data_IF_548575100595
#
_entry.id   IF_548575100595
#
_cell.length_a   1.000
_cell.length_b   1.000
_cell.length_c   1.000
_cell.angle_alpha   90.00
_cell.angle_beta   90.00
_cell.angle_gamma   90.00
#
_symmetry.space_group_name_H-M   'P 1'
#
loop_
_entity.id
_entity.type
_entity.pdbx_description
1 polymer ?
#
# COMPACT_ATOMS: atom_id res chain seq x y z
N UNK A 1 -29.84 28.74 35.15
CA UNK A 1 -29.11 29.13 33.74
C UNK A 1 -28.49 28.08 33.18
N UNK A 2 -28.61 27.20 32.42
CA UNK A 2 -27.93 26.27 31.82
C UNK A 2 -27.07 26.55 30.52
N UNK A 3 -25.83 25.78 31.27
CA UNK A 3 -24.68 25.96 30.05
C UNK A 3 -24.69 24.49 29.65
N UNK A 4 -24.92 24.67 27.85
CA UNK A 4 -24.75 23.68 26.97
C UNK A 4 -23.66 23.37 26.69
N UNK A 5 -22.94 21.87 26.79
CA UNK A 5 -21.47 21.22 26.48
C UNK A 5 -22.55 20.73 24.92
N UNK A 6 -21.49 21.78 24.00
CA UNK A 6 -21.31 21.04 22.41
C UNK A 6 -20.73 19.73 22.34
N UNK A 7 -21.40 19.06 22.58
CA UNK A 7 -19.78 17.58 21.71
C UNK A 7 -19.73 18.00 20.06
N UNK A 8 -18.91 18.07 19.79
CA UNK A 8 -18.08 17.94 19.02
C UNK A 8 -17.81 16.40 18.44
N UNK A 9 -18.86 15.97 17.44
CA UNK A 9 -19.00 14.71 16.59
C UNK A 9 -18.13 14.74 15.83
N UNK A 10 -16.94 13.91 15.63
CA UNK A 10 -16.02 13.43 15.16
C UNK A 10 -17.08 12.91 13.95
N UNK A 11 -16.70 13.78 12.44
CA UNK A 11 -17.35 13.45 11.66
C UNK A 11 -16.79 12.11 11.00
N UNK A 12 -17.13 10.71 10.86
CA UNK A 12 -17.06 9.83 9.99
C UNK A 12 -17.11 9.99 8.22
N UNK A 13 -16.29 10.68 7.79
CA UNK A 13 -16.50 11.14 6.40
C UNK A 13 -16.25 9.26 5.64
N UNK A 14 -17.28 8.74 5.57
CA UNK A 14 -17.80 7.47 4.92
C UNK A 14 -17.21 8.38 3.59
N UNK A 15 -16.41 7.68 2.83
CA UNK A 15 -15.97 7.33 1.39
C UNK A 15 -17.03 7.08 0.16
N UNK A 16 -17.30 7.48 -0.59
CA UNK A 16 -18.51 7.14 -1.82
C UNK A 16 -17.76 6.38 -2.38
N UNK A 17 -16.99 4.61 -1.78
CA UNK A 17 -16.93 3.85 -2.63
C UNK A 17 -17.78 2.36 -2.83
N UNK A 18 -18.08 2.50 -3.89
CA UNK A 18 -18.71 1.00 -4.23
C UNK A 18 -18.45 -0.25 -3.42
N UNK A 19 -19.06 -0.87 -2.55
CA UNK A 19 -19.00 -1.79 -1.75
C UNK A 19 -17.86 -3.03 -2.45
N UNK A 20 -16.60 -2.90 -2.39
CA UNK A 20 -15.37 -3.14 -2.98
C UNK A 20 -15.44 -4.34 -2.13
N UNK A 21 -15.15 -5.69 -2.95
CA UNK A 21 -14.81 -7.08 -2.62
C UNK A 21 -13.16 -6.76 -1.85
N UNK A 22 -13.60 -7.09 -0.63
CA UNK A 22 -12.61 -7.61 0.56
C UNK A 22 -11.80 -8.22 -0.37
N UNK A 23 -9.97 -8.64 -0.27
CA UNK A 23 -9.52 -9.41 -0.85
C UNK A 23 -9.75 -11.09 -0.31
N UNK A 24 -10.32 -12.32 -0.80
CA UNK A 24 -10.91 -12.88 -0.36
C UNK A 24 -9.71 -14.03 -0.04
N UNK A 25 -9.57 -14.14 1.30
CA UNK A 25 -8.00 -14.98 1.79
C UNK A 25 -7.59 -15.83 1.46
N UNK A 26 -8.86 -16.62 0.99
CA UNK A 26 -8.14 -18.06 0.21
C UNK A 26 -7.96 -17.79 -1.11
N UNK A 27 -7.67 -16.90 -1.95
CA UNK A 27 -7.25 -16.22 -3.00
C UNK A 27 -5.98 -15.83 -2.60
N UNK A 28 -5.50 -15.65 -1.79
CA UNK A 28 -3.95 -15.24 -1.26
C UNK A 28 -2.97 -16.15 -0.88
N UNK A 29 -2.10 -16.45 -1.46
CA UNK A 29 -0.84 -17.51 -1.21
C UNK A 29 0.08 -16.65 -0.39
N UNK A 30 0.38 -15.43 -1.08
CA UNK A 30 1.52 -14.77 -0.21
C UNK A 30 1.21 -12.84 -0.11
N UNK A 31 1.90 -12.38 0.10
CA UNK A 31 2.54 -10.90 0.66
C UNK A 31 3.40 -10.83 -0.14
N UNK A 32 4.16 -10.16 -0.74
CA UNK A 32 5.52 -9.14 -1.28
C UNK A 32 5.18 -7.59 -1.20
N UNK A 33 6.37 -7.48 -0.29
CA UNK A 33 6.32 -6.07 0.61
C UNK A 33 7.36 -5.31 0.34
N UNK A 34 7.21 -4.04 -0.22
CA UNK A 34 8.88 -2.98 -1.23
C UNK A 34 8.81 -2.05 0.10
N UNK A 35 10.22 -1.37 0.43
CA UNK A 35 10.55 -0.69 1.39
C UNK A 35 10.15 0.91 0.37
N UNK A 36 10.32 1.93 1.26
CA UNK A 36 10.21 3.25 0.69
C UNK A 36 11.73 3.61 -0.15
N UNK A 37 11.54 4.84 -0.68
CA UNK A 37 12.89 4.93 -1.61
C UNK A 37 14.48 5.12 -0.54
N UNK A 38 14.27 5.28 0.51
CA UNK A 38 15.41 5.71 1.44
C UNK A 38 15.68 4.65 2.41
N UNK A 39 14.55 3.83 2.08
CA UNK A 39 14.17 2.39 3.42
C UNK A 39 14.80 1.25 3.28
N UNK A 40 14.84 0.33 3.58
CA UNK A 40 15.11 -1.50 3.38
C UNK A 40 13.95 -2.13 3.76
N UNK A 41 14.11 -3.86 3.54
CA UNK A 41 12.96 -4.23 3.55
C UNK A 41 12.87 -4.49 5.40
N UNK A 42 13.58 -3.68 5.98
CA UNK A 42 13.36 -4.34 7.66
C UNK A 42 13.21 -2.85 8.18
N UNK A 43 12.18 -2.08 7.67
CA UNK A 43 11.52 -1.13 7.99
C UNK A 43 10.58 -1.58 8.82
N UNK A 44 10.36 -0.91 10.04
CA UNK A 44 9.40 -1.34 11.05
C UNK A 44 8.23 -1.77 11.10
N UNK A 45 7.34 -0.68 9.80
CA UNK A 45 5.81 -1.13 9.45
C UNK A 45 6.06 -2.77 8.38
N UNK A 46 6.81 -3.26 7.70
CA UNK A 46 6.59 -3.83 6.91
C UNK A 46 7.35 -5.19 7.75
N UNK A 47 8.50 -5.02 8.52
CA UNK A 47 8.51 -6.15 9.75
C UNK A 47 6.93 -6.47 10.46
N UNK A 48 6.60 -5.01 11.46
CA UNK A 48 5.27 -5.58 12.23
C UNK A 48 3.85 -6.74 10.98
N UNK A 49 4.13 -5.93 9.76
CA UNK A 49 3.11 -6.52 8.72
C UNK A 49 3.62 -8.25 8.68
N UNK A 50 4.44 -8.09 8.62
CA UNK A 50 5.05 -9.75 8.41
C UNK A 50 4.66 -10.55 9.80
N UNK A 51 5.15 -10.03 10.95
CA UNK A 51 4.48 -10.56 11.95
C UNK A 51 2.85 -11.07 12.25
N UNK A 52 2.00 -9.73 11.82
CA UNK A 52 0.49 -10.14 12.34
C UNK A 52 0.03 -10.81 10.95
N UNK A 53 0.64 -10.87 9.46
CA UNK A 53 0.05 -11.47 8.77
C UNK A 53 0.04 -12.95 9.58
N UNK A 54 0.84 -13.52 9.49
CA UNK A 54 1.47 -14.77 9.74
C UNK A 54 0.11 -15.77 10.49
N UNK A 55 -0.18 -17.02 9.83
CA UNK A 55 1.31 -17.67 8.95
C UNK A 55 0.86 -17.31 7.46
N UNK A 56 0.40 -16.47 6.71
CA UNK A 56 0.79 -16.24 5.71
C UNK A 56 1.81 -15.85 5.42
N UNK A 57 2.74 -16.33 4.28
CA UNK A 57 3.83 -15.93 4.05
C UNK A 57 3.94 -14.49 3.28
N UNK A 58 5.06 -14.15 4.05
CA UNK A 58 5.47 -12.55 3.39
C UNK A 58 6.88 -12.23 3.27
N UNK A 59 7.19 -12.00 1.51
CA UNK A 59 8.52 -11.86 1.77
C UNK A 59 8.58 -10.44 1.63
N UNK A 60 9.73 -9.71 2.24
CA UNK A 60 9.89 -8.44 2.46
C UNK A 60 11.20 -8.05 1.78
N UNK A 61 11.08 -7.85 0.46
CA UNK A 61 12.56 -7.32 -1.05
C UNK A 61 13.03 -6.24 -0.45
N UNK A 62 14.26 -5.93 -0.71
CA UNK A 62 14.74 -4.82 -0.96
C UNK A 62 15.07 -4.94 -2.77
N UNK A 63 15.20 -3.43 -3.27
CA UNK A 63 15.26 -3.17 -4.46
C UNK A 63 16.75 -3.65 -4.50
N UNK A 64 17.08 -3.84 -6.27
CA UNK A 64 18.57 -4.15 -6.71
C UNK A 64 19.37 -3.41 -6.36
N UNK A 65 19.22 -1.90 -6.49
CA UNK A 65 20.54 -1.02 -6.05
C UNK A 65 20.70 -1.58 -4.86
N UNK A 66 19.69 -1.52 -3.70
CA UNK A 66 20.12 -2.11 -2.28
C UNK A 66 21.23 -3.23 -2.07
N UNK A 67 20.51 -4.39 -3.03
CA UNK A 67 21.51 -5.47 -2.58
C UNK A 67 22.81 -5.31 -3.34
N UNK A 68 23.10 -4.42 -4.06
CA UNK A 68 24.40 -3.48 -4.85
C UNK A 68 25.21 -2.95 -4.08
N UNK A 69 24.33 -2.46 -2.76
CA UNK A 69 24.95 -1.87 -1.37
C UNK A 69 25.28 -0.65 -1.57
N UNK A 70 24.02 0.14 -2.90
CA UNK A 70 23.90 1.31 -2.84
C UNK A 70 22.83 1.87 -1.95
N UNK A 71 23.15 3.29 -1.81
CA UNK A 71 21.83 3.61 -0.64
C UNK A 71 20.88 4.50 -1.42
N UNK A 72 21.18 4.70 -2.12
CA UNK A 72 20.07 6.18 -3.07
C UNK A 72 19.07 5.12 -3.20
N UNK A 73 18.28 6.02 -4.15
CA UNK A 73 16.72 5.36 -4.37
C UNK A 73 17.34 4.57 -6.03
N UNK A 74 16.08 3.73 -5.73
CA UNK A 74 16.46 3.13 -7.65
C UNK A 74 15.36 3.60 -8.08
N UNK A 75 15.71 3.98 -9.64
CA UNK A 75 14.91 4.36 -10.84
C UNK A 75 13.78 3.40 -10.93
N UNK A 76 12.97 3.92 -11.61
CA UNK A 76 11.70 3.31 -11.89
C UNK A 76 11.81 2.05 -12.73
N UNK A 77 12.19 2.69 -13.66
CA UNK A 77 12.86 2.29 -15.29
C UNK A 77 13.49 0.56 -14.66
N UNK A 78 13.87 0.20 -13.47
CA UNK A 78 15.34 -0.52 -12.86
C UNK A 78 14.22 -1.28 -12.21
N UNK A 79 13.67 -0.31 -11.07
CA UNK A 79 13.04 -1.00 -9.99
C UNK A 79 11.68 -1.95 -10.25
N UNK A 80 10.86 -1.28 -11.56
CA UNK A 80 9.71 -2.29 -11.87
C UNK A 80 10.19 -3.33 -12.64
N UNK A 81 10.44 -3.85 -13.11
CA UNK A 81 11.07 -4.69 -13.41
C UNK A 81 11.96 -5.80 -13.36
N UNK A 82 12.59 -5.60 -11.89
CA UNK A 82 13.06 -6.37 -10.98
C UNK A 82 11.76 -6.53 -9.74
N UNK A 83 10.76 -5.85 -9.64
CA UNK A 83 10.26 -6.19 -8.65
C UNK A 83 8.90 -7.65 -9.14
N UNK A 84 9.09 -7.48 -10.59
CA UNK A 84 8.13 -8.65 -11.10
C UNK A 84 8.68 -9.51 -11.30
N UNK A 85 10.42 -9.58 -11.83
CA UNK A 85 11.17 -10.72 -11.69
C UNK A 85 10.91 -11.58 -10.35
N UNK A 86 11.30 -10.45 -9.19
CA UNK A 86 11.08 -11.10 -7.74
C UNK A 86 9.51 -11.85 -7.44
N UNK A 87 8.34 -11.03 -8.16
CA UNK A 87 7.26 -11.69 -7.68
C UNK A 87 6.97 -12.63 -8.39
N UNK A 88 7.33 -13.17 -9.75
CA UNK A 88 7.12 -14.37 -10.61
C UNK A 88 7.77 -15.58 -9.92
N UNK A 89 9.18 -15.14 -9.30
CA UNK A 89 10.39 -16.17 -8.76
C UNK A 89 9.70 -16.78 -7.76
N UNK A 90 8.93 -15.83 -6.44
CA UNK A 90 8.78 -15.77 -5.39
C UNK A 90 7.03 -16.60 -5.27
N UNK A 91 6.49 -16.44 -6.00
CA UNK A 91 5.40 -17.57 -6.84
C UNK A 91 5.50 -18.71 -6.96
N UNK A 92 6.19 -18.80 -7.79
CA UNK A 92 7.11 -20.51 -8.45
C UNK A 92 8.01 -20.83 -7.32
N UNK A 93 8.49 -20.54 -5.97
CA UNK A 93 9.09 -20.92 -4.86
C UNK A 93 7.78 -21.53 -3.69
N UNK A 94 6.72 -20.96 -3.73
CA UNK A 94 5.61 -21.00 -3.13
C UNK A 94 4.81 -22.16 -3.79
N UNK A 95 5.28 -22.42 -4.95
CA UNK A 95 4.13 -23.34 -5.72
C UNK A 95 3.00 -23.04 -6.43
N UNK A 96 2.50 -21.15 -6.60
CA UNK A 96 1.57 -20.76 -7.24
C UNK A 96 1.55 -19.78 -8.51
N UNK A 97 0.01 -19.35 -9.14
CA UNK A 97 0.49 -18.24 -10.08
C UNK A 97 0.98 -17.24 -9.25
N UNK A 98 1.32 -16.08 -9.81
CA UNK A 98 1.56 -14.57 -9.46
C UNK A 98 0.42 -13.91 -9.10
N UNK A 99 -0.80 -14.07 -9.57
CA UNK A 99 -2.04 -13.49 -9.28
C UNK A 99 -2.79 -14.00 -8.26
N UNK A 100 -1.61 -15.02 -7.06
CA UNK A 100 -2.42 -15.17 -5.85
C UNK A 100 -1.50 -14.24 -4.56
N UNK A 101 -0.73 -13.63 -5.29
CA UNK A 101 0.06 -12.55 -4.36
C UNK A 101 -0.49 -11.70 -4.05
N UNK A 102 -0.28 -10.66 -3.18
CA UNK A 102 -0.45 -9.50 -3.18
C UNK A 102 0.64 -8.71 -3.24
N UNK A 103 0.78 -7.67 -4.01
CA UNK A 103 2.07 -6.69 -4.15
C UNK A 103 1.50 -5.33 -3.42
N UNK A 104 2.52 -5.06 -2.55
CA UNK A 104 2.83 -3.89 -2.14
C UNK A 104 4.09 -3.56 -1.50
N UNK A 105 3.73 -2.11 -0.91
CA UNK A 105 4.78 -1.73 -0.05
C UNK A 105 5.01 -0.19 0.51
N UNK A 106 5.63 0.63 0.76
CA UNK A 106 5.75 1.86 1.89
C UNK A 106 5.87 2.73 0.63
N UNK A 107 5.58 3.91 0.76
CA UNK A 107 6.00 5.11 -0.72
C UNK A 107 6.76 4.88 -1.83
N UNK A 108 7.37 4.57 -2.20
CA UNK A 108 8.25 4.18 -3.11
C UNK A 108 7.83 2.75 -3.91
N UNK A 109 8.21 2.19 -2.98
CA UNK A 109 7.69 0.78 -2.93
C UNK A 109 6.24 0.16 -3.34
N UNK A 110 5.43 1.03 -2.31
CA UNK A 110 4.06 0.58 -2.84
C UNK A 110 3.77 1.06 -4.46
N UNK A 111 4.37 2.66 -5.15
CA UNK A 111 3.98 3.02 -6.18
C UNK A 111 4.65 2.28 -7.61
N UNK A 112 5.75 1.71 -7.35
CA UNK A 112 6.82 0.66 -7.66
C UNK A 112 5.30 -0.64 -8.19
N UNK A 113 5.07 -1.29 -7.19
CA UNK A 113 4.29 -2.26 -7.20
C UNK A 113 2.49 -2.01 -8.05
N UNK A 114 2.13 -0.70 -8.05
CA UNK A 114 1.03 0.15 -8.54
C UNK A 114 1.56 0.14 -9.88
N UNK A 115 2.71 0.65 -10.31
CA UNK A 115 2.83 0.70 -11.32
C UNK A 115 2.81 -0.76 -12.34
N UNK A 116 3.59 -2.03 -11.59
CA UNK A 116 3.81 -3.13 -11.92
C UNK A 116 2.56 -3.87 -12.96
N UNK A 117 1.94 -3.31 -11.46
CA UNK A 117 0.37 -4.12 -11.71
C UNK A 117 -0.54 -2.95 -13.11
N UNK A 118 -0.08 -2.27 -12.99
CA UNK A 118 -1.16 -0.98 -14.37
C UNK A 118 -0.11 -1.93 -15.99
N UNK A 119 0.88 -2.25 -15.57
CA UNK A 119 2.05 -2.78 -16.69
C UNK A 119 1.84 -4.32 -16.88
N UNK A 120 0.24 -5.05 -16.25
CA UNK A 120 -0.05 -5.92 -16.23
C UNK A 120 0.48 -7.27 -15.65
N UNK A 121 1.22 -6.96 -14.38
CA UNK A 121 1.49 -7.86 -13.50
C UNK A 121 0.86 -8.50 -12.76
N UNK A 122 0.18 -9.65 -12.87
CA UNK A 122 -0.78 -10.32 -12.08
C UNK A 122 -0.87 -10.52 -10.51
N UNK A 123 -2.00 -9.94 -9.55
CA UNK A 123 -1.90 -9.79 -8.18
C UNK A 123 -3.05 -9.50 -7.84
N UNK A 124 -3.29 -10.76 -6.50
CA UNK A 124 -4.46 -10.89 -5.73
C UNK A 124 -5.48 -9.31 -5.61
N UNK A 125 -4.34 -9.10 -5.30
CA UNK A 125 -4.66 -7.34 -5.08
C UNK A 125 -3.17 -6.28 -4.56
N UNK A 126 -3.47 -5.25 -4.18
CA UNK A 126 -2.66 -3.88 -4.49
C UNK A 126 -2.66 -3.46 -2.30
N UNK A 127 -1.52 -3.53 -2.08
CA UNK A 127 -1.06 -2.76 -0.86
C UNK A 127 0.07 -2.16 -1.20
N UNK A 128 -1.04 -0.34 -0.84
CA UNK A 128 -0.47 1.13 -0.89
C UNK A 128 -0.33 1.97 0.59
N UNK A 129 0.56 1.77 0.91
CA UNK A 129 1.28 2.69 2.65
C UNK A 129 2.19 3.71 1.88
N UNK A 130 1.32 4.49 3.06
CA UNK A 130 1.84 5.96 2.54
C UNK A 130 1.92 6.24 0.93
N UNK A 131 1.16 6.41 0.05
CA UNK A 131 1.52 6.53 -1.35
C UNK A 131 1.79 7.84 -1.71
N UNK A 132 3.10 8.01 -2.10
CA UNK A 132 3.50 9.40 -2.44
C UNK A 132 2.59 10.21 -3.16
N UNK A 133 1.60 10.81 -3.63
CA UNK A 133 0.71 11.37 -4.35
C UNK A 133 1.83 12.15 -5.30
N UNK A 134 2.14 12.87 -4.60
CA UNK A 134 3.35 14.11 -5.39
C UNK A 134 4.37 14.23 -4.18
N UNK A 135 5.61 15.04 -5.40
CA UNK A 135 6.57 15.62 -3.70
C UNK A 135 6.20 16.52 -2.83
N UNK A 136 6.60 16.71 -1.35
CA UNK A 136 5.94 17.66 -0.89
C UNK A 136 6.44 18.93 -1.07
N UNK A 137 5.43 19.53 -1.01
CA UNK A 137 5.33 21.35 -1.52
C UNK A 137 5.53 21.44 -3.23
N UNK A 138 5.15 20.37 -4.15
CA UNK A 138 5.08 20.51 -5.28
C UNK A 138 3.16 19.33 -5.70
N UNK A 139 2.13 20.12 -5.49
CA UNK A 139 1.12 19.12 -5.41
C UNK A 139 0.85 19.28 -7.10
N UNK A 140 1.26 19.87 -7.74
CA UNK A 140 0.58 19.72 -9.29
C UNK A 140 1.51 18.64 -9.97
N UNK A 141 2.62 18.35 -9.63
CA UNK A 141 3.43 16.93 -9.93
C UNK A 141 3.12 15.11 -9.53
N UNK A 142 2.13 15.21 -9.95
CA UNK A 142 1.40 14.09 -9.71
C UNK A 142 1.58 12.96 -9.92
N UNK A 143 1.79 11.94 -9.70
CA UNK A 143 2.44 10.61 -9.99
C UNK A 143 0.87 9.78 -9.88
N UNK A 144 0.16 9.65 -10.91
CA UNK A 144 -1.06 9.15 -10.74
C UNK A 144 -1.42 8.33 -12.71
N UNK A 145 -0.83 8.79 -13.59
CA UNK A 145 -0.74 8.15 -14.73
C UNK A 145 -1.46 7.04 -15.02
N UNK A 146 -0.74 6.11 -14.12
CA UNK A 146 -0.99 4.83 -14.01
C UNK A 146 -2.33 3.99 -13.50
N UNK A 147 -2.47 5.00 -12.83
CA UNK A 147 -3.71 4.30 -11.56
C UNK A 147 -4.90 4.34 -12.57
N UNK A 148 -5.56 4.44 -13.61
CA UNK A 148 -6.31 3.68 -14.64
C UNK A 148 -6.33 2.48 -14.94
N UNK A 149 -4.77 2.38 -15.11
CA UNK A 149 -4.82 0.76 -15.85
C UNK A 149 -4.91 -0.46 -14.15
N UNK A 150 -4.85 0.10 -12.92
CA UNK A 150 -4.70 -0.68 -11.81
C UNK A 150 -6.13 -1.05 -11.30
N UNK A 151 -6.34 -2.71 -11.97
CA UNK A 151 -7.58 -3.65 -11.96
C UNK A 151 -7.77 -4.41 -11.18
N UNK A 152 -7.11 -4.42 -10.06
CA UNK A 152 -7.10 -5.23 -8.79
C UNK A 152 -7.97 -4.82 -7.72
N UNK A 153 -8.41 -5.34 -6.58
CA UNK A 153 -8.66 -4.93 -4.99
C UNK A 153 -7.75 -4.15 -4.38
N UNK A 154 -7.92 -3.14 -4.35
CA UNK A 154 -6.56 -2.30 -3.61
C UNK A 154 -7.20 -1.40 -2.28
N UNK A 155 -6.10 -2.02 -1.15
CA UNK A 155 -5.88 -1.10 0.13
C UNK A 155 -4.96 0.04 -0.11
N UNK A 156 -5.38 1.43 0.62
CA UNK A 156 -4.40 2.62 0.47
C UNK A 156 -4.99 3.09 2.11
N UNK A 157 -3.22 2.81 2.66
CA UNK A 157 -3.26 3.20 4.38
C UNK A 157 -2.65 4.41 4.31
N UNK A 158 -2.71 5.17 4.55
CA UNK A 158 -1.74 6.88 4.73
C UNK A 158 -2.01 7.84 5.89
N UNK A 159 -1.19 8.84 6.25
CA UNK A 159 -1.10 9.38 7.67
C UNK A 159 -2.28 10.84 7.38
N UNK A 160 -3.22 11.09 8.26
CA UNK A 160 -3.62 12.48 8.26
C UNK A 160 -2.98 13.51 7.78
N UNK A 161 -1.21 13.71 8.24
CA UNK A 161 -0.75 14.72 7.61
C UNK A 161 0.17 14.26 6.78
N UNK A 162 0.33 13.63 6.11
CA UNK A 162 1.10 13.33 5.16
C UNK A 162 1.54 13.99 4.29
N UNK A 163 2.64 14.90 4.48
CA UNK A 163 2.95 15.96 3.39
C UNK A 163 3.03 15.26 1.58
N UNK A 164 2.81 14.26 1.36
CA UNK A 164 3.13 13.84 0.06
C UNK A 164 1.89 13.56 -0.58
N UNK A 165 0.37 13.85 0.18
CA UNK A 165 -0.93 13.63 0.05
C UNK A 165 -1.30 13.48 0.91
N UNK A 166 -2.46 14.78 1.49
CA UNK A 166 -3.73 14.86 1.85
C UNK A 166 -4.64 13.79 2.09
N UNK A 167 -5.45 13.38 2.78
CA UNK A 167 -6.90 12.35 2.64
C UNK A 167 -7.35 12.85 1.32
N UNK A 168 -7.90 13.75 1.22
CA UNK A 168 -8.45 15.05 0.38
C UNK A 168 -8.12 14.16 -1.08
N UNK A 169 -6.99 14.73 -1.30
CA UNK A 169 -6.10 14.66 -2.25
C UNK A 169 -6.14 13.13 -2.97
N UNK A 170 -5.76 12.28 -1.94
CA UNK A 170 -5.71 10.56 -2.21
C UNK A 170 -7.71 9.92 -2.14
N UNK A 171 -8.14 10.62 -1.66
CA UNK A 171 -9.66 10.44 -2.21
C UNK A 171 -9.85 10.30 -3.60
N UNK A 172 -9.35 11.38 -3.64
CA UNK A 172 -9.87 12.33 -5.37
C UNK A 172 -9.29 11.13 -6.04
N UNK A 173 -7.79 11.59 -6.07
CA UNK A 173 -7.24 11.00 -7.09
C UNK A 173 -6.93 9.23 -7.20
N UNK A 174 -7.25 8.54 -5.87
CA UNK A 174 -6.97 7.46 -6.01
C UNK A 174 -8.01 6.58 -6.36
N UNK A 175 -9.68 7.77 -6.87
CA UNK A 175 -10.64 7.54 -7.10
C UNK A 175 -10.49 6.80 -8.77
N UNK A 176 -9.56 7.42 -9.34
CA UNK A 176 -8.82 6.63 -10.80
C UNK A 176 -8.90 5.59 -10.94
N UNK A 177 -8.67 4.37 -10.12
CA UNK A 177 -8.24 3.11 -9.65
C UNK A 177 -9.66 2.51 -10.25
N UNK A 178 -9.96 1.82 -11.15
CA UNK A 178 -11.30 1.21 -11.61
C UNK A 178 -11.47 -0.14 -10.88
N UNK A 179 -10.48 -0.93 -10.11
CA UNK A 179 -10.68 -2.19 -9.15
C UNK A 179 -11.16 -1.50 -8.22
N UNK A 180 -11.89 -2.44 -6.89
CA UNK A 180 -12.27 -2.33 -5.37
C UNK A 180 -11.21 -1.44 -5.13
N UNK A 181 -11.60 -0.55 -4.62
CA UNK A 181 -10.18 0.19 -3.63
C UNK A 181 -11.18 1.21 -2.26
N UNK A 182 -10.28 0.62 -1.44
CA UNK A 182 -10.10 1.27 0.39
C UNK A 182 -9.51 2.15 0.53
N UNK A 183 -9.66 3.77 1.06
CA UNK A 183 -8.86 4.18 1.41
C UNK A 183 -9.05 4.31 3.20
N UNK A 184 -8.03 4.15 3.65
CA UNK A 184 -8.13 3.94 5.09
C UNK A 184 -7.07 5.40 5.55
N UNK A 185 -7.53 6.48 6.21
CA UNK A 185 -6.93 7.55 6.64
C UNK A 185 -6.30 6.93 8.40
N UNK A 186 -4.89 7.12 8.94
CA UNK A 186 -4.89 6.92 10.30
C UNK A 186 -4.18 7.99 10.80
N UNK A 187 -3.63 8.24 12.15
CA UNK A 187 -3.72 9.35 13.02
C UNK A 187 -1.56 9.21 12.21
N UNK A 188 -1.08 11.02 11.93
CA UNK A 188 0.57 10.71 11.78
C UNK A 188 1.00 10.93 10.38
N UNK A 189 1.98 11.32 10.08
CA UNK A 189 2.71 11.70 9.01
C UNK A 189 2.51 10.84 7.71
N UNK A 190 3.66 11.05 6.75
CA UNK A 190 4.32 9.99 6.17
C UNK A 190 4.89 8.39 6.44
N UNK A 191 4.92 8.67 7.60
CA UNK A 191 5.68 7.26 8.37
C UNK A 191 4.49 7.07 9.88
N UNK A 192 3.17 6.85 9.91
CA UNK A 192 2.50 6.76 10.78
C UNK A 192 3.07 5.51 11.66
N UNK A 193 2.38 5.82 12.76
CA UNK A 193 2.44 4.43 13.52
C UNK A 193 2.24 3.05 13.41
N UNK A 194 2.73 1.98 13.45
CA UNK A 194 2.31 0.54 12.93
C UNK A 194 0.94 -0.07 13.43
N UNK A 195 0.64 0.59 14.61
CA UNK A 195 -0.54 -0.70 15.55
C UNK A 195 -2.00 -0.09 14.21
N UNK A 196 -2.09 0.86 14.07
CA UNK A 196 -3.15 1.64 13.01
C UNK A 196 -3.02 0.85 11.69
N UNK A 197 -1.84 1.16 11.20
CA UNK A 197 -1.68 0.48 9.98
C UNK A 197 -1.96 -1.38 9.98
N UNK A 198 -1.63 -1.49 10.33
CA UNK A 198 -1.76 -3.13 11.18
C UNK A 198 -3.10 -3.48 11.23
N UNK A 199 -3.61 -2.68 12.07
CA UNK A 199 -5.17 -3.26 12.10
C UNK A 199 -6.13 -2.53 10.87
N UNK A 200 -5.77 -1.93 10.18
CA UNK A 200 -6.81 -2.00 8.82
C UNK A 200 -6.05 -2.84 7.68
N UNK A 201 -4.59 -2.98 7.80
CA UNK A 201 -4.11 -4.36 6.85
C UNK A 201 -4.73 -5.45 7.32
N UNK A 202 -4.80 -6.02 8.52
CA UNK A 202 -5.43 -7.59 8.72
C UNK A 202 -7.06 -7.43 9.05
N UNK A 203 -7.54 -6.01 8.98
CA UNK A 203 -9.02 -6.12 8.39
C UNK A 203 -9.60 -5.94 6.67
N UNK A 204 -8.75 -5.53 6.14
CA UNK A 204 -8.65 -5.81 4.57
C UNK A 204 -8.43 -7.19 4.35
N UNK A 205 -7.95 -8.12 4.99
CA UNK A 205 -7.56 -9.37 4.54
C UNK A 205 -8.93 -10.23 5.64
N UNK A 206 -9.66 -9.48 6.15
CA UNK A 206 -10.69 -10.22 7.57
C UNK A 206 -10.18 -11.14 8.15
N UNK A 207 -9.64 -10.50 8.65
CA UNK A 207 -8.51 -10.97 10.14
C UNK A 207 -8.67 -9.98 10.81
N UNK A 208 -8.71 -10.08 12.56
CA UNK A 208 -8.66 -9.18 13.53
C UNK A 208 -7.11 -9.68 14.14
N UNK A 209 -6.90 -7.98 14.73
CA UNK A 209 -6.23 -7.88 15.60
C UNK A 209 -5.79 -8.93 16.46
N UNK A 210 -4.79 -8.97 16.90
CA UNK A 210 -4.84 -10.61 18.30
C UNK A 210 -4.67 -9.61 19.41
#
# INVERSE_FOLDING_TARGET
MAGGRGVAGGGDVAPAGRGGRLVDPQDVAGVLLTPGASADRDHHTLVALEAALAPLPVLRMHFANRERGNPGPERAEAAIPYLRERADAWAAELGVEPGRLVLGGRSFGGRMASMAVAQGQPAAGLLLLSYPLHPPGKPDSLRIEHLPDVDVPTLAVSGQRDPFGTPDELAHHLAAIPGPLRLVTVPGDHSPADPPVVAAVLDWFGRSPA
#
